data_IF_937351698675
#
_entry.id   IF_937351698675
#
_cell.length_a   1.000
_cell.length_b   1.000
_cell.length_c   1.000
_cell.angle_alpha   90.00
_cell.angle_beta   90.00
_cell.angle_gamma   90.00
#
_symmetry.space_group_name_H-M   'P 1'
#
loop_
_entity.id
_entity.type
_entity.pdbx_description
1 polymer ?
#
# COMPACT_ATOMS: atom_id res chain seq x y z
N UNK A 1 -77.21 -28.12 6.11
CA UNK A 1 -76.28 -28.10 4.98
C UNK A 1 -75.09 -26.55 5.55
N UNK A 2 -74.23 -26.95 5.99
CA UNK A 2 -72.61 -26.75 6.48
C UNK A 2 -72.03 -26.16 5.31
N UNK A 3 -71.78 -24.93 5.17
CA UNK A 3 -70.26 -24.20 4.31
C UNK A 3 -68.89 -24.34 5.02
N UNK A 4 -67.86 -24.56 5.04
CA UNK A 4 -66.53 -25.27 5.57
C UNK A 4 -66.36 -23.60 4.58
N UNK A 5 -65.58 -22.15 5.05
CA UNK A 5 -64.68 -21.50 4.62
C UNK A 5 -63.30 -21.65 4.79
N UNK A 6 -62.78 -22.06 3.64
CA UNK A 6 -61.13 -22.09 3.98
C UNK A 6 -60.36 -21.13 4.29
N UNK A 7 -60.14 -20.89 5.18
CA UNK A 7 -58.98 -19.17 5.07
C UNK A 7 -57.67 -19.94 4.53
N UNK A 8 -57.11 -19.75 3.54
CA UNK A 8 -55.98 -20.12 2.80
C UNK A 8 -55.06 -18.75 3.31
N UNK A 9 -53.96 -18.78 4.49
CA UNK A 9 -53.07 -18.38 4.88
C UNK A 9 -51.79 -18.15 3.74
N UNK A 10 -51.38 -17.06 2.92
CA UNK A 10 -50.69 -16.64 2.14
C UNK A 10 -49.30 -16.24 2.76
N UNK A 11 -48.46 -17.11 3.44
CA UNK A 11 -46.92 -16.37 4.41
C UNK A 11 -46.37 -15.72 2.95
N UNK A 12 -46.20 -14.71 3.29
CA UNK A 12 -45.46 -13.65 2.76
C UNK A 12 -43.83 -13.82 3.07
N UNK A 13 -43.06 -14.93 2.56
CA UNK A 13 -41.43 -14.63 3.32
C UNK A 13 -41.10 -13.26 2.29
N UNK A 14 -41.02 -13.06 3.70
CA UNK A 14 -40.24 -11.49 3.26
C UNK A 14 -38.15 -12.24 3.48
N UNK A 15 -37.75 -12.43 1.98
CA UNK A 15 -36.36 -12.46 1.50
C UNK A 15 -36.00 -11.46 1.79
N UNK A 16 -34.96 -11.00 2.94
CA UNK A 16 -34.44 -9.91 3.37
C UNK A 16 -33.33 -10.44 2.73
N UNK A 17 -32.79 -9.60 1.48
CA UNK A 17 -31.62 -9.96 1.14
C UNK A 17 -30.38 -8.96 1.86
N UNK A 18 -29.60 -9.84 1.97
CA UNK A 18 -28.13 -9.10 3.03
C UNK A 18 -28.02 -8.50 1.52
N UNK A 19 -27.89 -7.02 2.30
CA UNK A 19 -27.00 -5.76 1.73
C UNK A 19 -25.52 -6.02 1.60
N UNK A 20 -25.09 -7.03 1.31
CA UNK A 20 -23.36 -7.29 1.27
C UNK A 20 -22.69 -5.75 1.95
N UNK A 21 -22.42 -5.57 3.03
CA UNK A 21 -21.96 -4.53 3.75
C UNK A 21 -21.02 -3.75 3.01
N UNK A 22 -20.86 -2.49 2.06
CA UNK A 22 -19.85 -1.81 1.78
C UNK A 22 -18.66 -1.62 2.27
N UNK A 23 -17.37 -2.65 1.49
CA UNK A 23 -16.30 -1.87 2.59
C UNK A 23 -16.10 -0.52 2.67
N UNK A 24 -15.65 0.04 3.77
CA UNK A 24 -15.34 1.51 3.66
C UNK A 24 -14.26 2.11 2.73
N UNK A 25 -14.55 2.93 2.24
CA UNK A 25 -13.67 3.57 1.54
C UNK A 25 -12.24 3.49 1.51
N UNK A 26 -11.21 3.63 1.15
CA UNK A 26 -9.95 3.71 1.47
C UNK A 26 -9.17 5.27 2.02
N UNK A 27 -8.94 5.56 2.58
CA UNK A 27 -8.48 6.45 3.10
C UNK A 27 -6.93 7.07 2.86
N UNK A 28 -6.95 8.07 1.89
CA UNK A 28 -5.45 8.85 1.42
C UNK A 28 -5.14 10.14 1.89
N UNK A 29 -3.87 10.35 2.77
CA UNK A 29 -3.74 11.58 3.09
C UNK A 29 -2.49 12.20 2.46
N UNK A 30 -2.16 12.63 1.21
CA UNK A 30 -0.94 12.76 0.77
C UNK A 30 -0.39 14.64 1.16
N UNK A 31 0.89 14.08 1.38
CA UNK A 31 1.91 14.96 1.71
C UNK A 31 2.79 15.93 0.88
N UNK A 32 2.33 17.20 0.02
CA UNK A 32 3.33 17.94 -0.64
C UNK A 32 4.09 18.74 0.07
N UNK A 33 5.82 18.30 0.29
CA UNK A 33 6.37 19.14 0.95
C UNK A 33 7.05 20.42 0.18
N UNK A 34 7.53 20.70 0.78
CA UNK A 34 7.76 22.08 0.16
C UNK A 34 8.76 22.14 -1.21
N UNK A 35 8.66 22.98 -2.01
CA UNK A 35 8.94 22.47 -3.33
C UNK A 35 10.44 23.18 -3.65
N UNK A 36 11.08 23.50 -2.89
CA UNK A 36 12.29 24.47 -2.79
C UNK A 36 12.18 25.45 -3.81
N UNK A 37 13.54 24.52 -4.76
CA UNK A 37 13.30 25.85 -6.20
C UNK A 37 11.88 25.22 -7.11
N UNK A 38 11.43 26.37 -7.43
CA UNK A 38 10.47 26.77 -8.71
C UNK A 38 10.35 25.90 -9.69
N UNK A 39 11.68 25.44 -10.20
CA UNK A 39 11.60 24.38 -10.87
C UNK A 39 10.85 23.12 -10.93
N UNK A 40 10.90 22.53 -9.33
CA UNK A 40 10.08 21.00 -9.43
C UNK A 40 8.91 21.10 -8.99
N UNK A 41 8.33 22.48 -8.99
CA UNK A 41 6.71 22.74 -8.84
C UNK A 41 5.90 21.80 -9.96
N UNK A 42 6.24 21.93 -11.16
CA UNK A 42 5.13 21.42 -12.04
C UNK A 42 5.15 19.77 -11.87
N UNK A 43 6.72 19.57 -11.10
CA UNK A 43 6.68 18.02 -11.48
C UNK A 43 5.39 17.37 -10.05
N UNK A 44 5.72 18.46 -8.79
CA UNK A 44 5.05 18.48 -7.87
C UNK A 44 3.51 18.10 -8.25
N UNK A 45 3.26 19.31 -8.80
CA UNK A 45 1.70 19.55 -9.54
C UNK A 45 1.26 18.21 -9.95
N UNK A 46 2.10 17.65 -11.28
CA UNK A 46 1.92 16.49 -11.51
C UNK A 46 1.77 15.29 -10.64
N UNK A 47 2.16 14.94 -9.93
CA UNK A 47 1.87 13.89 -9.13
C UNK A 47 0.50 13.80 -8.30
N UNK A 48 0.52 15.35 -7.23
CA UNK A 48 -0.43 15.55 -6.90
C UNK A 48 -2.10 15.15 -7.85
N UNK A 49 -2.18 15.97 -9.02
CA UNK A 49 -2.78 15.50 -9.79
C UNK A 49 -3.21 13.88 -10.28
N UNK A 50 -1.76 13.05 -10.37
CA UNK A 50 -2.28 12.13 -10.35
C UNK A 50 -2.82 10.93 -9.65
N UNK A 51 -2.56 11.44 -8.16
CA UNK A 51 -2.77 10.67 -7.20
C UNK A 51 -4.61 10.96 -7.16
N UNK A 52 -4.66 12.68 -6.90
CA UNK A 52 -6.22 12.86 -7.14
C UNK A 52 -7.09 12.25 -7.73
N UNK A 53 -6.20 12.14 -9.37
CA UNK A 53 -7.49 11.16 -10.20
C UNK A 53 -7.72 9.84 -9.64
N UNK A 54 -6.60 8.86 -9.46
CA UNK A 54 -6.22 7.61 -9.13
C UNK A 54 -7.37 7.82 -7.77
N UNK A 55 -7.33 8.36 -6.57
CA UNK A 55 -8.24 7.90 -5.59
C UNK A 55 -9.78 8.39 -6.07
N UNK A 56 -10.21 9.20 -7.53
CA UNK A 56 -11.38 9.51 -7.61
C UNK A 56 -11.49 8.11 -8.19
N UNK A 57 -10.70 7.63 -9.25
CA UNK A 57 -11.56 6.14 -9.86
C UNK A 57 -11.76 5.36 -8.40
N UNK A 58 -11.00 5.45 -7.54
CA UNK A 58 -10.84 4.69 -6.54
C UNK A 58 -12.21 4.37 -5.27
N UNK A 59 -12.86 5.73 -5.33
CA UNK A 59 -13.59 6.01 -4.64
C UNK A 59 -13.17 6.32 -3.19
N UNK A 60 -11.45 6.52 -3.25
CA UNK A 60 -10.91 6.69 -2.06
C UNK A 60 -11.29 8.48 -1.64
N UNK A 61 -11.08 8.13 -0.27
CA UNK A 61 -11.20 9.90 0.54
C UNK A 61 -9.94 10.39 0.60
N UNK A 62 -9.58 11.39 -0.33
CA UNK A 62 -8.42 12.27 -0.56
C UNK A 62 -8.18 13.63 0.35
N UNK A 63 -7.34 13.80 1.42
CA UNK A 63 -6.60 14.78 1.95
C UNK A 63 -5.33 14.89 1.29
N UNK A 64 -5.17 16.31 0.84
CA UNK A 64 -3.87 16.89 1.02
C UNK A 64 -3.27 17.93 1.56
N UNK A 65 -2.30 17.84 2.35
CA UNK A 65 -1.29 18.54 3.01
C UNK A 65 0.04 19.45 2.17
N UNK A 66 0.03 20.27 2.43
CA UNK A 66 0.97 21.42 1.99
C UNK A 66 0.62 22.14 0.36
N UNK A 67 -0.44 22.48 0.18
CA UNK A 67 -1.10 22.82 -1.09
C UNK A 67 -1.65 24.15 -0.88
N UNK A 68 -2.05 24.48 0.60
CA UNK A 68 -2.67 25.63 0.87
C UNK A 68 -1.24 27.03 0.56
N UNK A 69 -2.17 28.08 0.79
CA UNK A 69 -1.36 29.41 0.69
C UNK A 69 -0.29 29.33 1.67
N UNK A 70 0.82 30.29 1.83
CA UNK A 70 1.93 30.35 2.46
C UNK A 70 1.44 31.07 3.23
N UNK A 71 1.84 30.72 4.39
CA UNK A 71 1.85 31.49 5.60
C UNK A 71 0.63 31.07 6.45
N UNK A 72 -0.40 30.18 6.19
CA UNK A 72 -1.82 29.40 6.25
C UNK A 72 -1.49 29.11 7.62
N UNK A 73 -1.40 29.33 8.78
CA UNK A 73 -1.85 28.36 9.89
C UNK A 73 -3.05 27.14 10.09
N UNK A 74 -2.53 26.15 11.09
CA UNK A 74 -1.24 25.49 11.34
C UNK A 74 -0.40 25.16 10.21
N UNK A 75 1.18 24.93 10.88
CA UNK A 75 2.01 24.35 9.85
C UNK A 75 1.91 22.92 8.83
N UNK A 76 2.37 22.78 7.87
CA UNK A 76 2.12 21.51 7.26
C UNK A 76 2.36 20.32 7.74
N UNK A 77 3.43 20.54 8.90
CA UNK A 77 3.39 19.23 10.06
C UNK A 77 2.24 18.79 10.98
N UNK A 78 1.67 19.98 11.33
CA UNK A 78 0.57 19.85 12.06
C UNK A 78 -0.50 19.63 11.74
N UNK A 79 -0.82 19.50 10.75
CA UNK A 79 -1.79 19.02 9.78
C UNK A 79 -1.85 17.81 9.19
N UNK A 80 -0.28 17.22 9.14
CA UNK A 80 -0.34 16.02 8.96
C UNK A 80 -0.84 15.13 10.57
N UNK A 81 -0.19 16.04 11.35
CA UNK A 81 -0.52 15.38 13.00
C UNK A 81 -1.97 15.40 12.99
N UNK A 82 -2.71 16.38 12.89
CA UNK A 82 -4.27 16.54 13.08
C UNK A 82 -5.32 15.63 11.82
N UNK A 83 -4.28 15.21 10.80
CA UNK A 83 -4.98 14.15 9.94
C UNK A 83 -5.13 12.97 9.84
N UNK A 84 -3.65 12.88 10.36
CA UNK A 84 -3.67 11.18 11.66
C UNK A 84 -4.29 11.03 12.71
N UNK A 85 -4.65 12.14 13.26
CA UNK A 85 -5.33 12.05 14.74
C UNK A 85 -6.72 11.73 14.48
N UNK A 86 -7.33 12.27 13.38
CA UNK A 86 -8.99 12.20 13.39
C UNK A 86 -9.17 10.74 12.74
N UNK A 87 -8.39 10.04 12.65
CA UNK A 87 -7.94 8.80 11.38
C UNK A 87 -9.14 7.34 12.26
N UNK A 88 -9.48 6.80 11.64
CA UNK A 88 -10.30 5.78 12.91
C UNK A 88 -8.62 4.64 13.02
N UNK A 89 -8.54 4.28 14.40
CA UNK A 89 -7.00 3.21 14.67
C UNK A 89 -7.28 1.95 14.08
N UNK A 90 -8.22 1.55 13.85
CA UNK A 90 -8.36 -0.45 13.43
C UNK A 90 -9.59 -0.28 12.54
N UNK A 91 -10.07 -1.42 12.59
CA UNK A 91 -11.08 -1.42 11.02
C UNK A 91 -10.44 -2.02 9.52
N UNK A 92 -10.98 -2.13 8.56
CA UNK A 92 -10.65 -2.47 7.97
C UNK A 92 -10.34 -1.99 6.64
N UNK A 93 -10.80 -0.87 6.52
CA UNK A 93 -10.40 0.10 5.76
C UNK A 93 -9.20 0.43 5.54
N UNK A 94 -8.38 0.66 4.37
CA UNK A 94 -6.57 1.24 4.15
C UNK A 94 -6.92 2.42 4.31
N UNK A 95 -5.78 3.21 5.19
CA UNK A 95 -4.95 4.26 5.10
C UNK A 95 -3.45 4.00 4.58
N UNK A 96 -3.65 5.16 3.60
CA UNK A 96 -2.51 5.43 2.69
C UNK A 96 -1.90 6.86 2.89
N UNK A 97 -0.48 6.17 3.47
CA UNK A 97 0.14 7.98 3.77
C UNK A 97 0.93 8.21 2.63
N UNK A 98 1.10 9.39 2.18
CA UNK A 98 1.98 9.56 0.30
C UNK A 98 2.53 11.03 1.05
N UNK A 99 4.07 10.69 0.89
CA UNK A 99 4.62 11.78 1.00
C UNK A 99 5.78 11.97 -0.30
N UNK A 100 5.57 12.82 -0.96
CA UNK A 100 6.14 13.43 -1.72
C UNK A 100 6.80 14.62 -1.35
N UNK A 101 7.83 15.01 -2.40
CA UNK A 101 8.66 16.28 -1.93
C UNK A 101 10.17 15.84 -2.09
N UNK A 102 10.95 16.63 -0.93
CA UNK A 102 12.44 16.41 -1.06
C UNK A 102 12.29 15.91 0.50
N UNK A 103 13.48 15.04 0.76
CA UNK A 103 13.97 14.63 2.30
C UNK A 103 15.49 14.88 2.31
N UNK A 104 15.83 15.43 3.79
CA UNK A 104 17.11 15.46 3.54
C UNK A 104 17.48 14.39 5.08
N UNK A 105 18.71 14.18 5.00
CA UNK A 105 19.66 13.32 5.75
C UNK A 105 20.57 13.92 6.42
N UNK A 106 20.89 14.10 8.05
CA UNK A 106 22.25 14.75 8.68
C UNK A 106 23.35 13.52 9.33
N UNK A 107 23.19 12.10 8.42
CA UNK A 107 24.11 11.23 8.80
C UNK A 107 23.29 10.58 10.31
N UNK A 108 21.95 10.87 10.82
CA UNK A 108 21.83 10.03 12.06
C UNK A 108 19.93 10.50 11.48
N UNK A 109 19.01 11.44 11.59
CA UNK A 109 17.94 11.48 11.18
C UNK A 109 18.01 12.23 9.85
N UNK A 110 16.74 11.15 9.23
CA UNK A 110 15.99 11.88 8.26
C UNK A 110 14.55 12.14 8.24
N UNK A 111 14.65 13.55 7.37
CA UNK A 111 13.02 14.10 7.64
C UNK A 111 12.59 14.68 6.12
N UNK A 112 11.25 14.31 6.10
CA UNK A 112 10.49 15.06 4.97
C UNK A 112 10.57 16.68 4.98
N UNK A 113 10.75 17.57 4.23
CA UNK A 113 10.95 18.94 4.10
C UNK A 113 9.47 18.99 3.80
N UNK A 114 9.46 20.31 4.91
CA UNK A 114 7.68 20.49 5.11
C UNK A 114 7.88 22.31 4.83
N UNK A 115 7.28 22.88 4.25
CA UNK A 115 6.48 24.15 4.79
C UNK A 115 6.42 24.58 6.11
N UNK A 116 7.30 25.18 6.77
CA UNK A 116 7.80 25.33 8.26
C UNK A 116 8.57 24.25 8.67
N UNK A 117 8.55 23.83 10.50
CA UNK A 117 9.22 22.56 10.53
C UNK A 117 8.85 21.77 9.53
N UNK A 118 9.77 20.56 9.47
CA UNK A 118 10.03 19.37 9.29
C UNK A 118 9.57 18.30 9.94
N UNK A 119 9.38 16.83 9.17
CA UNK A 119 8.78 16.09 9.91
C UNK A 119 9.86 14.60 9.65
N UNK A 120 10.19 14.09 11.26
CA UNK A 120 11.06 12.97 11.04
C UNK A 120 10.64 11.69 11.06
N UNK A 121 11.59 10.81 10.60
CA UNK A 121 10.99 9.71 10.57
C UNK A 121 10.84 9.04 11.96
N UNK A 122 11.07 9.34 13.17
CA UNK A 122 10.71 9.04 14.53
C UNK A 122 9.39 9.40 14.49
N UNK A 123 9.16 10.91 14.44
CA UNK A 123 7.88 11.84 14.72
C UNK A 123 6.79 10.74 13.94
N UNK A 124 7.00 10.84 13.24
CA UNK A 124 5.88 10.15 11.86
C UNK A 124 5.63 8.47 12.21
N UNK A 125 6.78 8.23 12.65
CA UNK A 125 6.89 6.50 13.39
C UNK A 125 5.98 6.54 15.10
N UNK A 126 6.14 7.58 15.77
CA UNK A 126 5.01 7.75 17.09
C UNK A 126 3.63 7.91 16.48
N UNK A 127 3.36 8.77 15.58
CA UNK A 127 2.07 8.92 14.93
C UNK A 127 0.97 8.04 14.24
N UNK A 128 1.89 7.35 13.24
CA UNK A 128 1.36 5.53 13.37
C UNK A 128 1.00 4.49 14.29
N UNK A 129 1.84 4.78 14.92
CA UNK A 129 2.24 3.81 16.08
C UNK A 129 0.77 2.88 16.54
N UNK A 130 -0.40 4.09 16.85
CA UNK A 130 -1.71 3.48 17.07
C UNK A 130 -2.42 2.84 16.34
N UNK A 131 -1.81 3.05 15.06
CA UNK A 131 -2.88 2.26 13.81
C UNK A 131 -2.76 0.50 13.92
N UNK A 132 -4.03 -0.31 13.83
CA UNK A 132 -3.88 -1.46 14.25
C UNK A 132 -4.83 -1.85 12.59
N UNK A 133 -4.92 -1.14 11.80
CA UNK A 133 -5.74 -1.12 10.30
C UNK A 133 -4.19 -1.36 9.40
N UNK A 134 -4.91 -1.57 8.27
CA UNK A 134 -3.77 -1.99 7.53
C UNK A 134 -3.60 -0.57 7.12
N UNK A 135 -1.77 -0.10 6.59
CA UNK A 135 -1.48 1.05 6.75
C UNK A 135 -0.16 1.26 5.05
N UNK A 136 -0.62 1.82 4.36
CA UNK A 136 0.38 1.82 3.05
C UNK A 136 1.16 3.25 3.48
N UNK A 137 2.50 2.93 3.89
CA UNK A 137 3.50 4.49 3.32
C UNK A 137 3.97 4.34 2.20
N UNK A 138 3.53 5.41 1.54
CA UNK A 138 4.19 5.51 0.15
C UNK A 138 5.71 6.64 0.12
N UNK A 139 6.38 6.64 0.29
CA UNK A 139 7.78 7.60 0.62
C UNK A 139 8.44 7.82 -0.10
N UNK A 140 8.33 9.10 -1.20
CA UNK A 140 8.81 8.82 -2.47
C UNK A 140 9.96 10.12 -2.49
N UNK A 141 10.63 10.86 -1.46
CA UNK A 141 11.53 11.69 -1.36
C UNK A 141 12.52 11.10 -1.30
N UNK A 142 13.64 12.46 -1.18
CA UNK A 142 15.17 11.62 -1.41
C UNK A 142 15.27 11.51 0.19
N UNK A 143 16.39 10.56 0.18
CA UNK A 143 16.50 9.96 1.68
C UNK A 143 15.41 9.67 2.63
N UNK A 144 14.56 9.12 2.05
CA UNK A 144 13.62 7.92 2.02
C UNK A 144 14.12 6.80 3.31
N UNK A 145 14.53 5.76 2.48
CA UNK A 145 15.12 4.51 3.44
C UNK A 145 15.29 4.79 4.82
N UNK A 146 15.72 5.69 5.44
CA UNK A 146 15.92 5.36 7.27
C UNK A 146 14.38 5.42 7.57
N UNK A 147 13.48 5.94 6.97
CA UNK A 147 11.91 5.91 7.63
C UNK A 147 11.22 4.59 7.61
N UNK A 148 12.02 3.61 6.88
CA UNK A 148 11.71 2.30 6.75
C UNK A 148 11.63 1.23 8.32
N UNK A 149 13.23 1.63 9.00
CA UNK A 149 12.96 1.13 10.36
C UNK A 149 12.31 1.89 11.17
N UNK A 150 12.20 2.72 10.67
CA UNK A 150 11.25 3.64 12.16
C UNK A 150 9.50 3.44 11.87
N UNK A 151 9.31 2.87 10.69
CA UNK A 151 7.50 2.94 10.12
C UNK A 151 7.19 1.37 10.03
N UNK A 152 8.42 0.77 10.25
CA UNK A 152 8.12 -1.05 9.87
C UNK A 152 7.17 -1.69 11.12
N UNK A 153 6.23 -1.79 10.70
CA UNK A 153 5.35 -2.66 12.47
C UNK A 153 4.89 -3.42 11.18
N UNK A 154 3.96 -4.75 12.05
CA UNK A 154 2.82 -5.95 11.40
C UNK A 154 1.57 -5.26 11.19
N UNK A 155 1.51 -5.53 9.76
CA UNK A 155 0.30 -5.27 8.88
C UNK A 155 0.65 -3.84 8.37
N UNK A 156 1.60 -3.12 8.63
CA UNK A 156 2.24 -1.72 7.26
C UNK A 156 2.97 -2.20 6.36
N UNK A 157 3.10 -1.61 5.44
CA UNK A 157 3.15 -1.80 4.46
C UNK A 157 3.81 -0.41 4.20
N UNK A 158 5.43 -0.23 4.10
CA UNK A 158 6.74 1.01 3.60
C UNK A 158 7.43 0.76 2.43
N UNK A 159 7.14 1.80 0.96
CA UNK A 159 7.67 2.02 0.20
C UNK A 159 8.64 2.86 0.32
N UNK A 160 9.95 3.07 -0.24
CA UNK A 160 11.19 3.88 -0.32
C UNK A 160 11.26 4.56 -1.47
N UNK A 161 11.82 5.49 -1.96
CA UNK A 161 12.39 5.80 -3.24
C UNK A 161 13.79 5.03 -3.25
N UNK A 162 14.32 5.18 -1.71
CA UNK A 162 15.97 5.53 -2.08
C UNK A 162 16.55 4.30 -1.05
N UNK A 163 17.55 3.82 -0.90
CA UNK A 163 18.13 2.59 -0.19
C UNK A 163 19.05 2.90 0.58
N UNK A 164 19.30 4.49 0.77
CA UNK A 164 19.81 5.20 1.71
C UNK A 164 19.39 6.09 1.89
N UNK A 165 19.68 6.96 3.46
CA UNK A 165 20.02 8.44 3.58
C UNK A 165 20.39 9.39 2.82
N UNK A 166 21.82 8.49 2.15
CA UNK A 166 23.00 9.30 1.47
C UNK A 166 22.09 9.46 -0.15
N UNK A 167 21.38 8.91 -0.93
CA UNK A 167 20.54 9.15 -1.71
C UNK A 167 19.59 10.56 -1.76
N UNK A 168 20.24 11.88 -1.85
CA UNK A 168 20.07 12.88 -1.68
C UNK A 168 19.39 13.79 -2.69
N UNK A 169 19.70 12.85 -4.15
CA UNK A 169 19.16 13.91 -5.04
C UNK A 169 17.61 13.84 -5.02
N UNK A 170 16.77 14.67 -6.43
CA UNK A 170 15.82 14.37 -6.62
C UNK A 170 15.25 13.43 -7.11
N UNK A 171 14.23 12.21 -6.47
CA UNK A 171 13.74 10.97 -7.05
C UNK A 171 12.64 11.22 -7.94
N UNK A 172 12.24 10.47 -9.25
CA UNK A 172 11.60 10.43 -10.57
C UNK A 172 10.48 9.00 -9.86
N UNK A 173 11.06 7.87 -8.85
CA UNK A 173 10.30 7.03 -8.46
C UNK A 173 8.92 7.52 -8.50
N UNK A 174 8.64 8.65 -7.88
CA UNK A 174 7.40 9.11 -6.69
C UNK A 174 6.34 9.34 -8.00
N UNK A 175 7.27 9.92 -9.32
CA UNK A 175 6.16 9.91 -10.73
C UNK A 175 5.30 8.58 -10.90
N UNK A 176 6.49 7.91 -11.16
CA UNK A 176 6.46 6.20 -11.82
C UNK A 176 5.66 5.84 -11.11
N UNK A 177 5.49 6.10 -9.95
CA UNK A 177 4.81 4.87 -8.52
C UNK A 177 2.93 5.95 -8.93
N UNK A 178 2.93 6.58 -9.01
CA UNK A 178 1.59 7.38 -9.39
C UNK A 178 0.92 6.92 -10.30
N UNK A 179 1.91 6.96 -11.58
CA UNK A 179 1.20 6.80 -13.16
C UNK A 179 0.86 5.47 -12.79
N UNK A 180 2.11 4.06 -12.01
CA UNK A 180 1.89 2.86 -12.05
C UNK A 180 0.06 2.24 -11.25
N UNK A 181 -0.23 3.17 -10.60
CA UNK A 181 -1.29 2.28 -9.51
C UNK A 181 -2.63 2.46 -10.52
N UNK A 182 -2.43 3.46 -11.90
CA UNK A 182 -3.98 3.49 -12.52
C UNK A 182 -3.53 3.24 -14.11
N UNK A 183 -2.22 2.32 -14.39
CA UNK A 183 -1.91 1.72 -15.44
C UNK A 183 -2.27 0.16 -15.69
N UNK A 184 -3.26 -0.26 -16.25
CA UNK A 184 -3.18 -1.39 -16.66
C UNK A 184 -2.37 -2.37 -17.20
N UNK A 185 -0.76 -1.45 -17.44
CA UNK A 185 0.01 -2.51 -17.75
C UNK A 185 0.89 -2.76 -16.88
N UNK A 186 0.72 -2.38 -15.69
CA UNK A 186 1.29 -2.72 -14.37
C UNK A 186 0.81 -3.76 -13.61
N UNK A 187 -0.18 -4.28 -14.03
CA UNK A 187 -0.78 -5.47 -13.49
C UNK A 187 -0.08 -6.82 -14.27
N UNK A 188 0.71 -7.41 -12.84
CA UNK A 188 1.87 -7.87 -13.47
C UNK A 188 1.96 -9.71 -13.88
N UNK A 189 0.70 -9.87 -13.12
CA UNK A 189 -0.02 -11.41 -12.58
C UNK A 189 -1.24 -11.08 -13.67
N UNK A 190 -1.86 -10.40 -13.65
CA UNK A 190 -2.96 -10.70 -14.79
C UNK A 190 -4.46 -10.65 -13.93
N UNK A 191 -4.62 -10.22 -13.11
CA UNK A 191 -5.62 -10.46 -12.03
C UNK A 191 -6.79 -9.36 -12.05
N UNK A 192 -6.72 -8.18 -12.91
CA UNK A 192 -7.39 -7.73 -13.58
C UNK A 192 -7.19 -6.50 -12.39
N UNK A 193 -6.43 -6.30 -11.65
CA UNK A 193 -6.39 -4.86 -10.75
C UNK A 193 -4.66 -4.55 -10.50
N UNK A 194 -4.38 -3.72 -10.02
CA UNK A 194 -3.12 -3.18 -9.37
C UNK A 194 -2.55 -3.26 -8.41
N UNK A 195 -1.81 -4.21 -7.55
CA UNK A 195 -1.26 -4.03 -6.79
C UNK A 195 -0.73 -3.05 -6.31
N UNK A 196 -0.51 -2.53 -4.75
CA UNK A 196 0.81 -1.22 -4.37
C UNK A 196 2.10 -2.33 -4.57
N UNK A 197 2.29 -3.61 -4.64
CA UNK A 197 3.72 -4.59 -4.99
C UNK A 197 4.24 -4.00 -6.68
N UNK A 198 2.85 -4.05 -7.52
CA UNK A 198 3.06 -4.47 -8.76
C UNK A 198 3.52 -2.66 -9.19
N UNK A 199 2.53 -1.58 -8.52
CA UNK A 199 2.82 -0.24 -8.66
C UNK A 199 4.68 -0.07 -8.06
N UNK A 200 4.99 -0.76 -6.99
CA UNK A 200 6.13 -0.72 -6.95
C UNK A 200 7.28 -0.84 -7.68
N UNK A 201 7.26 -2.32 -8.70
CA UNK A 201 7.92 -3.38 -9.67
C UNK A 201 7.72 -2.31 -10.54
N UNK A 202 6.89 -1.89 -11.19
CA UNK A 202 6.38 -1.09 -12.36
C UNK A 202 7.15 -0.08 -12.18
N UNK A 203 7.29 0.87 -11.04
CA UNK A 203 7.56 2.34 -10.74
C UNK A 203 9.16 2.21 -10.55
N UNK A 204 9.96 0.94 -10.13
CA UNK A 204 11.43 0.49 -9.91
C UNK A 204 11.83 0.35 -11.45
N UNK A 205 10.82 -0.08 -12.32
CA UNK A 205 11.70 -0.39 -13.31
C UNK A 205 11.42 0.74 -14.81
N UNK A 206 10.24 1.53 -14.87
CA UNK A 206 10.41 2.93 -15.12
C UNK A 206 11.64 3.92 -14.64
N UNK A 207 11.81 3.99 -13.58
CA UNK A 207 12.91 5.08 -12.74
C UNK A 207 14.21 4.21 -13.45
N UNK A 208 14.49 2.57 -13.26
CA UNK A 208 15.64 2.35 -13.85
C UNK A 208 15.99 2.30 -15.47
N UNK A 209 14.83 2.34 -16.57
CA UNK A 209 14.98 2.61 -17.51
C UNK A 209 14.84 4.08 -17.58
N UNK A 210 14.43 4.92 -17.39
CA UNK A 210 14.86 6.51 -17.27
C UNK A 210 16.43 6.38 -17.32
N UNK A 211 16.97 6.22 -16.33
CA UNK A 211 18.52 6.41 -15.93
C UNK A 211 19.56 5.88 -17.02
N UNK A 212 18.90 4.70 -17.43
CA UNK A 212 19.89 3.97 -18.80
C UNK A 212 19.37 4.59 -20.35
N UNK A 213 18.23 5.02 -20.13
CA UNK A 213 18.28 5.96 -21.42
C UNK A 213 18.87 7.39 -21.54
N UNK A 214 18.92 8.11 -20.20
CA UNK A 214 19.68 9.03 -20.12
C UNK A 214 21.15 9.16 -20.25
N UNK A 215 21.43 7.73 -20.00
CA UNK A 215 22.58 7.41 -19.55
C UNK A 215 23.77 7.74 -18.57
N UNK A 216 23.06 7.96 -17.41
CA UNK A 216 23.08 8.39 -16.13
C UNK A 216 23.10 7.16 -15.25
N UNK A 217 23.89 7.46 -14.31
CA UNK A 217 24.20 6.76 -12.97
C UNK A 217 22.54 6.98 -12.35
N UNK A 218 21.96 6.10 -11.68
CA UNK A 218 20.93 5.97 -10.96
C UNK A 218 21.69 6.21 -9.81
N UNK A 219 20.77 7.61 -9.19
CA UNK A 219 20.71 7.80 -7.69
C UNK A 219 19.79 7.84 -6.89
N UNK A 220 18.77 6.89 -7.19
CA UNK A 220 18.02 6.70 -6.31
C UNK A 220 17.67 4.80 -6.78
N UNK A 221 17.19 4.10 -5.24
CA UNK A 221 17.03 2.73 -5.51
C UNK A 221 16.06 2.23 -5.06
N UNK A 222 14.79 2.32 -5.25
CA UNK A 222 13.20 1.69 -4.38
C UNK A 222 13.67 0.47 -3.47
N UNK A 223 12.73 0.68 -1.89
CA UNK A 223 12.81 -0.72 -1.61
C UNK A 223 11.72 -1.04 -1.03
N UNK A 224 10.71 -2.09 -0.82
CA UNK A 224 9.55 -2.78 -0.20
C UNK A 224 9.79 -2.92 1.07
N UNK A 225 9.24 -2.67 2.03
CA UNK A 225 9.51 -3.44 3.97
C UNK A 225 7.47 -3.46 3.82
N UNK A 226 7.10 -4.83 4.14
CA UNK A 226 6.00 -5.51 4.70
C UNK A 226 5.76 -6.86 5.55
N UNK A 227 7.05 -7.14 5.94
CA UNK A 227 6.81 -8.44 7.21
C UNK A 227 7.08 -7.67 8.37
N UNK A 228 7.89 -5.97 8.59
CA UNK A 228 7.63 -5.43 9.83
C UNK A 228 9.01 -5.80 10.39
N UNK A 229 10.24 -6.28 9.88
CA UNK A 229 11.79 -6.17 9.99
C UNK A 229 12.47 -4.91 10.20
N UNK A 230 11.82 -4.26 9.69
CA UNK A 230 12.44 -3.05 9.52
C UNK A 230 13.87 -2.81 8.07
N UNK A 231 13.93 -3.81 7.23
CA UNK A 231 15.02 -4.40 6.18
C UNK A 231 13.56 -3.87 5.16
N UNK A 232 14.44 -3.42 4.13
CA UNK A 232 13.52 -3.20 2.83
C UNK A 232 13.74 -3.78 1.84
N UNK A 233 12.99 -4.68 1.10
CA UNK A 233 13.39 -5.66 -0.03
C UNK A 233 13.78 -5.22 -1.47
N UNK A 234 14.85 -4.73 -2.23
CA UNK A 234 14.63 -4.04 -3.38
C UNK A 234 13.59 -4.67 -4.73
N UNK A 235 13.72 -4.53 -5.65
CA UNK A 235 12.74 -5.04 -7.15
C UNK A 235 13.89 -6.03 -7.30
N UNK A 236 14.68 -5.89 -7.88
CA UNK A 236 15.37 -6.61 -8.08
C UNK A 236 15.83 -8.97 -7.47
N UNK A 237 15.27 -8.73 -6.27
CA UNK A 237 14.85 -9.83 -5.67
C UNK A 237 13.11 -10.39 -5.91
N UNK A 238 12.49 -9.60 -6.75
CA UNK A 238 11.53 -10.14 -7.04
C UNK A 238 11.53 -10.52 -8.63
N UNK A 239 10.39 -11.53 -9.30
CA UNK A 239 10.37 -11.66 -10.59
C UNK A 239 8.82 -12.46 -10.37
N UNK A 240 7.80 -11.24 -11.10
CA UNK A 240 6.84 -10.69 -11.27
C UNK A 240 6.38 -10.40 -10.04
N UNK A 241 5.37 -10.95 -8.93
CA UNK A 241 5.02 -10.41 -7.98
C UNK A 241 5.56 -11.68 -6.98
N UNK A 242 6.52 -12.46 -7.50
CA UNK A 242 7.20 -13.35 -5.76
C UNK A 242 8.62 -13.09 -5.95
N UNK A 243 8.96 -12.86 -4.70
CA UNK A 243 10.26 -12.51 -3.97
C UNK A 243 11.10 -14.24 -4.38
N UNK A 244 12.08 -13.81 -5.17
CA UNK A 244 13.13 -15.13 -5.15
C UNK A 244 14.18 -14.79 -4.36
N UNK A 245 14.59 -14.26 -3.85
CA UNK A 245 16.01 -13.53 -3.26
C UNK A 245 15.40 -13.48 -1.68
N UNK A 246 15.96 -13.92 -0.71
CA UNK A 246 15.94 -13.78 1.23
C UNK A 246 17.65 -13.14 1.05
N UNK A 247 17.30 -12.87 2.67
CA UNK A 247 18.27 -12.07 3.68
C UNK A 247 18.73 -13.54 3.49
N UNK A 248 19.90 -13.28 4.48
CA UNK A 248 21.39 -14.49 4.62
C UNK A 248 20.78 -15.04 5.92
N UNK A 249 20.08 -13.86 6.86
CA UNK A 249 19.62 -14.50 8.09
C UNK A 249 18.77 -15.08 8.47
N UNK A 250 17.36 -15.11 7.09
CA UNK A 250 16.68 -15.95 7.17
C UNK A 250 15.17 -15.42 7.44
N UNK A 251 15.38 -13.84 7.49
CA UNK A 251 13.78 -12.99 7.61
C UNK A 251 12.62 -13.48 6.70
N UNK A 252 11.71 -13.17 7.14
CA UNK A 252 10.46 -13.78 5.96
C UNK A 252 10.68 -12.38 5.08
N UNK A 253 10.06 -12.75 4.06
CA UNK A 253 10.41 -12.28 2.55
C UNK A 253 9.47 -11.18 2.60
N UNK A 254 9.95 -10.03 2.32
CA UNK A 254 8.68 -8.96 1.72
C UNK A 254 7.67 -9.04 0.22
N UNK A 255 6.85 -8.50 -0.02
CA UNK A 255 5.64 -8.49 -0.79
C UNK A 255 4.35 -8.80 -0.97
N UNK A 256 4.08 -9.76 0.32
CA UNK A 256 2.80 -10.47 0.07
C UNK A 256 2.39 -9.72 0.55
N UNK A 257 1.86 -9.02 1.52
CA UNK A 257 1.39 -7.69 2.02
C UNK A 257 0.63 -6.37 1.29
N UNK A 258 1.83 -5.63 0.50
CA UNK A 258 2.71 -5.16 -0.58
C UNK A 258 1.06 -5.70 -1.93
N UNK A 259 1.64 -7.04 -2.33
CA UNK A 259 0.38 -7.60 -2.73
C UNK A 259 -0.78 -7.92 -2.57
N UNK A 260 -0.98 -7.29 -1.80
CA UNK A 260 -2.78 -7.72 -0.74
C UNK A 260 -3.02 -6.05 -0.95
N UNK A 261 -3.07 -5.16 -1.12
CA UNK A 261 -3.05 -3.76 -1.11
C UNK A 261 -3.39 -2.99 -2.29
N UNK A 262 -4.54 -2.67 -2.55
CA UNK A 262 -5.22 -1.99 -4.51
C UNK A 262 -5.70 -0.85 -3.60
N UNK A 263 -5.90 0.18 -4.56
CA UNK A 263 -6.00 1.27 -4.04
C UNK A 263 -7.21 1.66 -5.09
N UNK A 264 -7.24 1.00 -6.45
CA UNK A 264 -8.26 1.35 -7.95
C UNK A 264 -8.62 -0.51 -7.18
N UNK A 265 -9.86 -1.18 -7.24
CA UNK A 265 -10.21 -2.23 -6.85
C UNK A 265 -10.87 -3.07 -8.27
N UNK A 266 -10.57 -4.05 -8.39
CA UNK A 266 -11.16 -4.73 -9.85
C UNK A 266 -12.94 -5.27 -9.35
N UNK A 267 -14.13 -5.34 -10.08
CA UNK A 267 -15.53 -5.27 -9.81
C UNK A 267 -15.55 -7.34 -9.05
N UNK A 268 -14.33 -7.76 -9.38
CA UNK A 268 -14.74 -9.01 -8.18
C UNK A 268 -14.23 -8.79 -7.29
N UNK A 269 -12.81 -7.99 -6.90
CA UNK A 269 -12.11 -7.82 -5.93
C UNK A 269 -13.48 -6.76 -4.60
N UNK A 270 -14.09 -5.70 -5.49
CA UNK A 270 -15.37 -5.19 -4.76
C UNK A 270 -16.21 -6.04 -4.12
N UNK A 271 -16.94 -6.76 -4.93
CA UNK A 271 -17.72 -8.17 -4.71
C UNK A 271 -17.46 -9.07 -3.28
N UNK A 272 -16.44 -9.24 -3.18
CA UNK A 272 -15.72 -10.13 -1.47
C UNK A 272 -16.14 -8.86 -0.49
N UNK A 273 -16.71 -9.70 0.62
CA UNK A 273 -17.00 -9.17 1.64
C UNK A 273 -15.95 -9.00 2.12
N UNK A 274 -15.62 -7.94 3.26
CA UNK A 274 -14.74 -7.69 3.73
C UNK A 274 -13.71 -9.00 4.80
N UNK A 275 -14.99 -10.07 5.52
CA UNK A 275 -14.56 -11.06 6.10
C UNK A 275 -13.84 -12.32 5.05
N UNK A 276 -14.81 -12.09 3.85
CA UNK A 276 -13.87 -13.46 2.71
C UNK A 276 -12.49 -13.04 1.98
N UNK A 277 -12.93 -11.37 2.06
CA UNK A 277 -10.96 -10.64 1.68
C UNK A 277 -10.25 -10.93 2.70
N UNK A 278 -10.56 -10.84 4.31
CA UNK A 278 -9.35 -10.85 5.40
C UNK A 278 -8.81 -12.37 5.31
N UNK A 279 -9.94 -13.44 5.13
CA UNK A 279 -9.88 -14.95 4.95
C UNK A 279 -8.62 -15.48 3.74
N UNK A 280 -8.55 -14.83 2.50
CA UNK A 280 -8.07 -14.77 1.32
C UNK A 280 -6.84 -14.13 1.69
N UNK A 281 -6.67 -12.91 2.32
CA UNK A 281 -5.43 -12.67 2.43
C UNK A 281 -4.39 -13.00 3.84
N UNK A 282 -5.50 -13.71 4.74
CA UNK A 282 -4.57 -15.50 5.48
C UNK A 282 -3.87 -16.53 4.98
N UNK A 283 -4.93 -16.76 4.29
CA UNK A 283 -4.96 -17.92 3.42
C UNK A 283 -3.16 -17.59 2.67
N UNK A 284 -3.30 -16.78 1.94
CA UNK A 284 -1.82 -16.21 0.98
C UNK A 284 -1.10 -16.00 2.02
N UNK A 285 -1.26 -15.13 2.76
CA UNK A 285 0.63 -15.06 3.81
C UNK A 285 0.62 -16.55 4.16
N UNK A 286 -0.51 -17.39 4.44
CA UNK A 286 0.10 -18.85 5.07
C UNK A 286 0.48 -19.52 3.81
N UNK A 287 0.16 -19.70 2.61
CA UNK A 287 0.64 -20.20 1.39
C UNK A 287 2.16 -19.62 1.30
N UNK A 288 2.27 -17.90 1.34
CA UNK A 288 3.73 -17.80 1.17
C UNK A 288 4.84 -18.25 2.37
N UNK A 289 4.29 -18.36 3.46
CA UNK A 289 5.31 -18.88 4.73
C UNK A 289 5.20 -20.20 4.78
N UNK A 290 4.32 -21.39 4.34
CA UNK A 290 4.26 -22.58 4.31
C UNK A 290 5.43 -22.66 2.75
N UNK A 291 5.43 -22.15 1.70
CA UNK A 291 6.38 -21.89 0.49
C UNK A 291 7.81 -21.64 0.59
N UNK A 292 8.19 -20.69 1.72
CA UNK A 292 9.15 -20.39 2.51
C UNK A 292 9.98 -21.53 3.17
N UNK A 293 9.13 -22.08 4.16
CA UNK A 293 9.78 -23.56 4.70
C UNK A 293 9.69 -24.98 3.87
N UNK A 294 9.55 -24.67 2.58
CA UNK A 294 9.37 -25.96 2.12
C UNK A 294 10.92 -26.71 2.00
N UNK A 295 11.77 -25.94 2.10
CA UNK A 295 12.98 -27.07 2.36
C UNK A 295 13.44 -27.57 3.79
N UNK A 296 12.30 -27.09 4.57
CA UNK A 296 12.63 -27.51 6.04
C UNK A 296 11.48 -28.90 6.31
N UNK A 297 10.36 -29.24 5.40
CA UNK A 297 9.22 -29.80 5.76
C UNK A 297 9.92 -31.06 4.62
N UNK A 298 9.01 -32.73 5.01
CA UNK A 298 9.10 -33.24 4.74
C UNK A 298 8.01 -33.29 3.64
N UNK A 299 7.86 -33.75 2.50
CA UNK A 299 7.76 -33.92 1.10
C UNK A 299 5.96 -34.09 1.51
N UNK A 300 5.56 -35.05 2.36
CA UNK A 300 4.78 -35.18 2.20
C UNK A 300 3.37 -34.54 3.14
N UNK A 301 4.09 -33.94 4.28
CA UNK A 301 4.05 -33.11 5.41
C UNK A 301 3.70 -31.77 4.29
N UNK A 302 4.51 -31.27 3.59
CA UNK A 302 4.42 -30.09 2.37
C UNK A 302 3.18 -30.18 1.86
N UNK A 303 2.91 -31.14 1.27
CA UNK A 303 1.51 -31.29 0.31
C UNK A 303 0.66 -31.47 0.64
N UNK A 304 0.72 -31.86 1.75
CA UNK A 304 -0.87 -32.11 2.71
C UNK A 304 -1.23 -30.27 3.28
N UNK A 305 -0.38 -29.70 3.77
CA UNK A 305 -0.64 -28.23 4.25
C UNK A 305 -1.14 -27.12 3.04
N UNK A 306 -0.06 -27.84 1.72
CA UNK A 306 -0.42 -26.63 0.48
C UNK A 306 -1.48 -27.25 -0.10
N UNK A 307 -2.37 -28.37 -0.25
CA UNK A 307 -3.81 -28.73 -0.65
C UNK A 307 -4.82 -28.27 0.66
N UNK A 308 -4.52 -28.31 1.60
CA UNK A 308 -5.80 -27.78 2.52
C UNK A 308 -5.80 -26.01 2.55
N UNK A 309 -4.72 -25.30 2.58
CA UNK A 309 -4.69 -23.93 1.66
C UNK A 309 -5.62 -24.00 0.15
N UNK A 310 -4.61 -24.44 -0.79
CA UNK A 310 -5.94 -23.99 -1.76
C UNK A 310 -6.82 -24.77 -1.60
N UNK A 311 -7.70 -25.78 -1.63
CA UNK A 311 -9.25 -26.02 -0.91
C UNK A 311 -9.85 -24.82 -0.56
N UNK A 312 -9.28 -24.42 0.72
CA UNK A 312 -9.82 -23.22 1.43
C UNK A 312 -10.09 -21.99 0.70
N UNK A 313 -8.87 -21.68 -0.38
CA UNK A 313 -9.16 -20.26 -1.03
C UNK A 313 -9.19 -20.72 -1.95
N UNK A 314 -9.93 -22.00 -2.43
CA UNK A 314 -11.32 -22.44 -3.52
C UNK A 314 -12.33 -22.13 -3.34
N UNK A 315 -12.69 -22.67 -1.68
CA UNK A 315 -14.06 -22.57 -1.43
C UNK A 315 -14.05 -20.53 -1.01
N UNK A 316 -13.39 -19.68 -0.82
CA UNK A 316 -13.22 -18.16 -0.66
C UNK A 316 -14.15 -17.51 -2.18
N UNK A 317 -13.08 -18.08 -2.81
CA UNK A 317 -13.58 -18.12 -4.41
C UNK A 317 -14.82 -18.72 -5.32
N UNK A 318 -15.09 -19.71 -4.54
CA UNK A 318 -16.51 -20.29 -4.90
C UNK A 318 -17.66 -19.36 -4.36
N UNK A 319 -17.74 -18.98 -3.42
CA UNK A 319 -18.70 -18.73 -2.09
C UNK A 319 -19.20 -16.91 -2.59
N UNK A 320 -18.62 -16.54 -3.94
CA UNK A 320 -19.20 -14.96 -4.89
C UNK A 320 -20.33 -15.05 -5.00
#
# INVERSE_FOLDING_TARGET
MSRFLRVFLMSLGLAGALAAAESPPARVILVAGAVGDPEFAPAFDAQVEAWTKTCATAGARLSVVGREGDGIAPADRDRLREALAEEPRDGAAELWVVLLGHGTFDGREAKLNLRGPDVSAAELGEWLKPFSRPVAVVHTTSSSAPFIAKLAAPGRVVVSATRSGNEQNYTRFGKYFAEALADPASDLDRDGQVSLLESFLSAANRTAEFYKTEGRLATEHPLVEDNGDGLGTPPDWFRGVLAVKRSSDGAAVDGTRAHQLHLVRSAAEQALSPEARARRDDLERRLSDLRSRKAKLAEEAYFKELEAILLALAEVYQGR
#
